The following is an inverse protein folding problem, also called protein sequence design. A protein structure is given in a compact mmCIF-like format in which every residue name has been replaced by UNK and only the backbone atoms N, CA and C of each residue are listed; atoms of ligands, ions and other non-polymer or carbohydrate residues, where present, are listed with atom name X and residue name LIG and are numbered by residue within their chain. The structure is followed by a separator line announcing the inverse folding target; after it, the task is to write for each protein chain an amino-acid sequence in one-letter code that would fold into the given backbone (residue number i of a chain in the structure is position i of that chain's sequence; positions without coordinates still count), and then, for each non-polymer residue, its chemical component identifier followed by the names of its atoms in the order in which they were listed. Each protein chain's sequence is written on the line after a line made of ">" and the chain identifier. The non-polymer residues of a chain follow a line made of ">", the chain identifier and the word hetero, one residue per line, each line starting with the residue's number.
data_IF_859483045376
#
_entry.id   IF_859483045376
#
_cell.length_a   1.000
_cell.length_b   1.000
_cell.length_c   1.000
_cell.angle_alpha   90.00
_cell.angle_beta   90.00
_cell.angle_gamma   90.00
#
_symmetry.space_group_name_H-M   'P 1'
#
loop_
_entity.id
_entity.type
_entity.pdbx_description
1 polymer ?
#
# COMPACT_ATOMS: atom_id res chain seq x y z
N UNK A 1 7.80 5.38 -1.83
CA UNK A 1 7.45 3.95 -2.59
C UNK A 1 6.03 4.18 -3.55
N UNK A 2 4.87 4.81 -3.05
CA UNK A 2 3.87 5.23 -3.73
C UNK A 2 3.97 5.87 -4.94
N UNK A 3 4.25 7.00 -4.39
CA UNK A 3 4.35 8.61 -5.55
C UNK A 3 5.64 8.28 -6.37
N UNK A 4 6.20 7.45 -6.38
CA UNK A 4 7.43 7.00 -6.89
C UNK A 4 6.72 5.74 -8.04
N UNK A 5 6.02 5.21 -8.33
CA UNK A 5 5.14 4.28 -8.46
C UNK A 5 3.83 5.08 -9.65
N UNK A 6 3.10 5.72 -8.76
CA UNK A 6 1.64 6.44 -9.26
C UNK A 6 1.82 7.85 -9.25
N UNK A 7 2.79 8.61 -8.92
CA UNK A 7 2.54 9.66 -9.05
C UNK A 7 2.23 10.55 -10.62
N UNK A 8 3.09 9.92 -11.49
CA UNK A 8 2.52 10.54 -13.27
C UNK A 8 1.75 9.45 -13.63
N UNK A 9 1.06 8.99 -12.90
CA UNK A 9 0.36 7.49 -13.96
C UNK A 9 -1.41 8.13 -13.45
N UNK A 10 -2.22 8.03 -14.44
CA UNK A 10 -3.69 8.30 -14.76
C UNK A 10 -4.16 6.65 -14.83
N UNK A 11 -5.32 6.35 -13.73
CA UNK A 11 -5.72 5.04 -13.65
C UNK A 11 -6.17 4.58 -15.16
N UNK A 12 -5.12 2.96 -15.12
CA UNK A 12 -5.30 2.00 -16.07
C UNK A 12 -5.51 0.88 -15.86
N UNK A 13 -6.51 0.07 -15.74
CA UNK A 13 -6.54 -0.86 -15.28
C UNK A 13 -5.80 -2.20 -15.63
N UNK A 14 -5.27 -2.25 -16.81
CA UNK A 14 -4.02 -3.10 -17.36
C UNK A 14 -2.93 -3.39 -16.44
N UNK A 15 -2.59 -1.91 -15.89
CA UNK A 15 -1.41 -1.64 -15.14
C UNK A 15 -1.48 -1.87 -13.27
N UNK A 16 -2.37 -2.34 -12.84
CA UNK A 16 -3.07 -2.08 -11.49
C UNK A 16 -2.14 -3.23 -11.11
N UNK A 17 -2.15 -4.83 -11.43
CA UNK A 17 -0.86 -5.74 -11.03
C UNK A 17 -0.05 -5.53 -10.70
N UNK A 18 0.68 -4.63 -11.82
CA UNK A 18 2.04 -3.85 -11.91
C UNK A 18 2.32 -3.58 -10.93
N UNK A 19 1.39 -2.33 -10.50
CA UNK A 19 1.87 -1.47 -9.90
C UNK A 19 1.91 -1.40 -8.23
N UNK A 20 0.71 -2.20 -7.85
CA UNK A 20 0.70 -3.19 -6.77
C UNK A 20 1.56 -4.15 -6.22
N UNK A 21 2.11 -4.70 -6.84
CA UNK A 21 3.34 -5.65 -7.18
C UNK A 21 4.05 -4.68 -6.82
N UNK A 22 4.51 -3.93 -7.29
CA UNK A 22 5.95 -2.86 -7.43
C UNK A 22 6.14 -2.17 -6.25
N UNK A 23 4.69 -1.70 -5.73
CA UNK A 23 4.61 -0.76 -4.54
C UNK A 23 4.85 -1.82 -3.43
N UNK A 24 4.41 -2.89 -3.21
CA UNK A 24 4.58 -3.73 -2.03
C UNK A 24 5.96 -4.22 -2.27
N UNK A 25 6.51 -4.58 -3.08
CA UNK A 25 7.85 -5.00 -3.62
C UNK A 25 9.20 -3.97 -2.89
N UNK A 26 8.92 -2.50 -3.28
CA UNK A 26 9.57 -1.42 -3.02
C UNK A 26 9.73 -0.90 -1.24
N UNK A 27 7.99 -1.48 -0.82
CA UNK A 27 7.71 -1.14 0.22
C UNK A 27 8.12 -2.43 1.47
N UNK A 28 8.50 -3.58 1.09
CA UNK A 28 8.98 -4.69 1.55
C UNK A 28 10.26 -4.51 1.74
N UNK A 29 11.03 -4.24 0.97
CA UNK A 29 13.00 -3.60 0.52
C UNK A 29 12.87 -2.86 1.56
N UNK A 30 12.45 -2.06 1.44
CA UNK A 30 12.77 -1.01 2.92
C UNK A 30 12.24 -1.52 3.66
N UNK A 31 11.63 -1.74 4.06
CA UNK A 31 11.61 -2.59 5.41
C UNK A 31 12.56 -3.39 6.05
N UNK A 32 13.27 -4.58 4.74
CA UNK A 32 14.15 -5.08 5.43
C UNK A 32 15.30 -4.76 5.55
N UNK A 33 15.45 -3.11 4.58
CA UNK A 33 17.01 -2.36 4.97
C UNK A 33 17.18 -1.92 6.44
N UNK A 34 15.94 -1.69 7.46
CA UNK A 34 15.72 -1.29 8.26
C UNK A 34 16.54 -2.37 9.35
N UNK A 35 16.85 -3.20 9.10
CA UNK A 35 17.67 -4.36 9.99
C UNK A 35 17.07 -4.69 11.49
N UNK A 36 15.93 -4.74 11.16
CA UNK A 36 14.92 -4.97 12.41
C UNK A 36 14.46 -6.12 12.73
N UNK A 37 14.76 -6.90 13.54
CA UNK A 37 14.09 -8.47 13.63
C UNK A 37 12.49 -8.52 13.56
N UNK A 38 11.80 -7.91 12.69
CA UNK A 38 10.33 -8.27 12.66
C UNK A 38 10.17 -9.52 11.84
N UNK A 39 8.64 -9.61 11.31
CA UNK A 39 8.13 -10.19 10.23
C UNK A 39 6.96 -8.93 9.74
N UNK A 40 7.48 -9.18 8.61
CA UNK A 40 6.79 -7.69 7.91
C UNK A 40 5.69 -8.48 7.04
N UNK A 41 4.27 -7.70 6.69
CA UNK A 41 3.67 -7.68 5.45
C UNK A 41 3.24 -6.59 5.43
N UNK A 42 3.27 -6.56 4.06
CA UNK A 42 2.51 -5.06 3.27
C UNK A 42 1.43 -4.95 2.77
N UNK A 43 0.51 -4.62 2.59
CA UNK A 43 -1.14 -5.12 1.67
C UNK A 43 -1.08 -3.39 1.06
N UNK A 44 -1.22 -3.76 -0.25
CA UNK A 44 -1.75 -2.07 -1.10
C UNK A 44 -3.54 -2.35 -2.16
N UNK A 45 -3.88 -1.69 -2.03
CA UNK A 45 -4.99 -1.63 -2.41
C UNK A 45 -5.29 -0.24 -3.69
N UNK A 46 -4.84 -0.21 -4.83
CA UNK A 46 -5.00 0.71 -6.04
C UNK A 46 -6.62 0.65 -6.05
N UNK A 47 -7.22 1.96 -6.26
CA UNK A 47 -8.93 2.01 -6.60
C UNK A 47 -8.85 2.69 -7.58
N UNK A 48 -9.72 2.67 -8.42
CA UNK A 48 -10.21 3.95 -9.40
C UNK A 48 -10.95 4.73 -8.45
N UNK A 49 -10.61 6.59 -8.84
CA UNK A 49 -11.39 7.17 -8.16
C UNK A 49 -12.94 7.35 -8.81
N UNK A 50 -14.12 7.11 -8.17
CA UNK A 50 -15.30 6.85 -8.39
C UNK A 50 -16.46 7.91 -7.14
N UNK A 51 -17.42 8.32 -8.18
CA UNK A 51 -17.83 9.03 -6.70
C UNK A 51 -18.82 7.93 -5.94
N UNK A 52 -18.63 6.57 -5.88
CA UNK A 52 -18.33 5.46 -4.83
C UNK A 52 -17.16 5.39 -3.47
N UNK A 53 -18.01 5.38 -2.46
CA UNK A 53 -17.21 5.44 -1.25
C UNK A 53 -16.22 3.95 -1.24
N UNK A 54 -15.70 3.92 -0.62
CA UNK A 54 -14.14 2.63 -0.35
C UNK A 54 -13.89 2.76 1.04
N UNK A 55 -14.32 2.05 2.00
CA UNK A 55 -14.12 1.73 2.68
C UNK A 55 -13.37 0.14 3.69
N UNK A 56 -12.13 0.35 4.13
CA UNK A 56 -10.90 -0.67 4.46
C UNK A 56 -10.87 -0.52 6.10
N UNK A 57 -10.87 -1.57 6.47
CA UNK A 57 -10.15 -1.60 7.56
C UNK A 57 -9.57 -2.96 8.44
N UNK A 58 -8.82 -3.23 9.31
CA UNK A 58 -8.29 -4.26 9.52
C UNK A 58 -8.09 -4.77 10.77
N UNK A 59 -8.29 -5.91 11.24
CA UNK A 59 -8.15 -6.09 12.81
C UNK A 59 -7.32 -7.27 12.75
N UNK A 60 -6.43 -7.31 14.49
CA UNK A 60 -5.48 -8.37 14.00
C UNK A 60 -5.41 -9.25 15.38
N UNK A 61 -5.01 -10.06 15.59
CA UNK A 61 -5.12 -10.89 16.70
C UNK A 61 -3.41 -11.30 17.28
N UNK A 62 -2.54 -10.49 18.18
CA UNK A 62 -0.99 -10.29 17.96
C UNK A 62 -0.83 -9.42 19.50
N UNK A 63 0.38 -9.44 19.17
CA UNK A 63 0.78 -9.27 20.77
C UNK A 63 0.92 -7.32 20.80
N UNK A 64 0.07 -6.99 21.30
CA UNK A 64 0.09 -5.68 21.59
C UNK A 64 1.23 -4.23 22.16
N UNK A 65 2.03 -5.12 22.85
CA UNK A 65 3.38 -4.81 22.92
C UNK A 65 4.50 -4.63 21.71
N UNK A 66 4.39 -4.98 21.20
CA UNK A 66 5.64 -5.54 20.36
C UNK A 66 5.26 -5.59 18.81
N UNK A 67 3.69 -6.01 18.26
CA UNK A 67 3.29 -5.85 17.03
C UNK A 67 2.57 -4.79 16.53
N UNK A 68 2.35 -4.08 15.60
CA UNK A 68 1.73 -3.04 14.92
C UNK A 68 1.58 -2.77 13.96
N UNK A 69 0.55 -2.33 13.24
CA UNK A 69 0.24 -1.28 11.74
C UNK A 69 0.23 -0.45 11.49
N UNK A 70 0.58 -0.34 10.00
CA UNK A 70 0.67 1.33 9.52
C UNK A 70 -0.02 1.46 8.51
N UNK A 71 -1.16 2.62 8.00
CA UNK A 71 -1.98 2.48 7.53
C UNK A 71 -1.58 4.15 6.64
N UNK A 72 -1.03 3.84 5.36
CA UNK A 72 -0.78 4.85 4.59
C UNK A 72 -1.89 5.03 3.23
N UNK A 73 -2.20 6.07 3.14
CA UNK A 73 -3.63 6.75 1.86
C UNK A 73 -2.70 7.97 1.13
N UNK A 74 -2.86 7.54 -0.17
CA UNK A 74 -2.52 8.19 -1.33
C UNK A 74 -3.47 8.51 -2.37
N UNK A 75 -3.79 9.20 -2.70
CA UNK A 75 -4.18 9.70 -3.59
C UNK A 75 -3.93 10.93 -4.81
N UNK A 76 -4.43 10.67 -6.35
CA UNK A 76 -4.13 11.35 -7.33
C UNK A 76 -6.08 12.21 -8.11
N UNK A 77 -5.31 12.45 -9.37
CA UNK A 77 -6.40 12.72 -9.65
C UNK A 77 -7.62 11.31 -10.13
N UNK A 78 -6.75 10.25 -10.23
CA UNK A 78 -8.02 9.28 -11.22
C UNK A 78 -8.27 8.40 -10.18
N UNK A 79 -7.40 8.12 -9.30
CA UNK A 79 -7.05 6.90 -8.26
C UNK A 79 -6.74 6.87 -6.95
N UNK A 80 -7.24 6.16 -5.97
CA UNK A 80 -6.40 6.38 -4.71
C UNK A 80 -5.49 5.12 -4.45
N UNK A 81 -4.70 5.09 -3.36
CA UNK A 81 -4.18 3.67 -3.10
C UNK A 81 -3.92 4.41 -1.03
#
# INVERSE_FOLDING_TARGET
>A
CIDGVLGGEDYNQNNINQWTASIVEQSLTHLVKLGKAYKYIVTCAVVQRSAYGFHTASSCFWDTTSDGTCTVRWENRTMNC
#
